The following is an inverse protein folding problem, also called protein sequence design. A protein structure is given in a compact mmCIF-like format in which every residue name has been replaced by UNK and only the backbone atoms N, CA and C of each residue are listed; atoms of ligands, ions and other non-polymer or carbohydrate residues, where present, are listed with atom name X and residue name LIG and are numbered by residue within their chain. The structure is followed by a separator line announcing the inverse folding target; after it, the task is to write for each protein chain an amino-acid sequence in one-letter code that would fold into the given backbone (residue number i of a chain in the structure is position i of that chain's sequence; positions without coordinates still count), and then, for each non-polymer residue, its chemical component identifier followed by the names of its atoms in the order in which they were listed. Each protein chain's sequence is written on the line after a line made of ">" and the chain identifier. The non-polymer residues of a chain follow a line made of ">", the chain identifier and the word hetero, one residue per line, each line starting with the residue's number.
data_IF_898672775064
#
_entry.id   IF_898672775064
#
_cell.length_a   1.000
_cell.length_b   1.000
_cell.length_c   1.000
_cell.angle_alpha   90.00
_cell.angle_beta   90.00
_cell.angle_gamma   90.00
#
_symmetry.space_group_name_H-M   'P 1'
#
loop_
_entity.id
_entity.type
_entity.pdbx_description
1 polymer ?
#
# COMPACT_ATOMS: atom_id res chain seq x y z
N UNK A 1 17.27 -10.63 -0.18
CA UNK A 1 16.46 -10.62 -1.74
C UNK A 1 15.54 -10.98 -1.94
N UNK A 2 14.87 -11.08 -2.92
CA UNK A 2 13.74 -12.11 -3.29
C UNK A 2 13.92 -13.81 -2.78
N UNK A 3 15.09 -13.76 -3.43
CA UNK A 3 15.54 -15.50 -3.54
C UNK A 3 15.97 -15.42 -1.92
N UNK A 4 16.53 -14.98 -0.92
CA UNK A 4 16.64 -14.97 0.24
C UNK A 4 15.21 -15.24 1.11
N UNK A 5 14.10 -14.56 0.46
CA UNK A 5 13.16 -14.60 0.99
C UNK A 5 12.03 -16.21 0.76
N UNK A 6 12.24 -16.22 -0.37
CA UNK A 6 11.59 -17.39 -0.95
C UNK A 6 12.28 -19.00 0.03
N UNK A 7 13.69 -18.55 0.05
CA UNK A 7 14.57 -19.39 0.79
C UNK A 7 14.26 -19.82 2.07
N UNK A 8 13.60 -18.62 3.01
CA UNK A 8 12.75 -18.36 4.29
C UNK A 8 11.33 -18.66 4.38
N UNK A 9 10.93 -19.32 3.50
CA UNK A 9 9.56 -19.51 3.07
C UNK A 9 8.56 -18.34 3.15
N UNK A 10 9.08 -17.40 3.09
CA UNK A 10 8.03 -16.13 2.59
C UNK A 10 7.17 -15.97 1.43
N UNK A 11 6.12 -15.22 1.99
CA UNK A 11 5.13 -14.61 0.99
C UNK A 11 5.28 -13.46 0.12
N UNK A 12 4.96 -13.04 -1.17
CA UNK A 12 4.95 -11.80 -1.28
C UNK A 12 3.70 -10.88 -0.99
N UNK A 13 3.67 -10.09 -0.45
CA UNK A 13 2.34 -9.42 0.01
C UNK A 13 2.22 -8.34 -0.80
N UNK A 14 1.20 -8.23 -1.84
CA UNK A 14 1.43 -7.30 -3.43
C UNK A 14 0.39 -6.05 -2.92
N UNK A 15 0.14 -5.64 -1.29
CA UNK A 15 -0.69 -4.82 -1.29
C UNK A 15 0.09 -3.60 -0.52
N UNK A 16 1.02 -4.67 -0.01
CA UNK A 16 2.26 -4.34 1.20
C UNK A 16 3.58 -3.92 0.62
N UNK A 17 3.79 -4.73 -0.96
CA UNK A 17 5.02 -4.41 -1.55
C UNK A 17 5.73 -5.26 -0.61
N UNK A 18 5.75 -6.40 -0.32
CA UNK A 18 6.63 -6.79 1.14
C UNK A 18 6.62 -8.43 1.13
N UNK A 19 7.94 -8.66 1.14
CA UNK A 19 8.10 -10.34 1.61
C UNK A 19 7.83 -10.64 2.95
N UNK A 20 7.03 -11.37 2.92
CA UNK A 20 6.61 -11.21 4.79
C UNK A 20 6.67 -12.94 4.96
N UNK A 21 6.97 -13.44 6.31
CA UNK A 21 6.36 -14.75 6.97
C UNK A 21 5.20 -15.45 6.39
N UNK A 22 4.50 -15.84 6.39
CA UNK A 22 3.27 -16.48 5.72
C UNK A 22 2.36 -16.26 7.29
N UNK A 23 2.60 -16.31 8.33
CA UNK A 23 1.91 -16.18 9.23
C UNK A 23 1.47 -14.88 9.06
N UNK A 24 2.11 -13.56 8.68
CA UNK A 24 1.99 -12.21 8.60
C UNK A 24 1.25 -11.86 7.47
N UNK A 25 0.98 -12.71 6.56
CA UNK A 25 0.39 -12.47 5.06
C UNK A 25 -1.39 -12.90 5.96
N UNK A 26 -2.23 -11.50 5.39
CA UNK A 26 -3.09 -11.61 6.19
C UNK A 26 -4.38 -12.02 4.51
N UNK A 27 -4.82 -13.03 4.39
CA UNK A 27 -5.36 -13.53 3.29
C UNK A 27 -6.69 -12.92 2.76
N UNK A 28 -7.49 -12.57 4.50
CA UNK A 28 -9.08 -12.15 4.35
C UNK A 28 -8.98 -10.54 4.33
N UNK A 29 -7.96 -9.79 4.76
CA UNK A 29 -7.74 -8.38 4.29
C UNK A 29 -7.33 -8.25 2.67
N UNK A 30 -6.30 -9.28 2.27
CA UNK A 30 -6.40 -8.78 1.13
C UNK A 30 -7.18 -9.14 0.07
N UNK A 31 -8.25 -10.58 0.39
CA UNK A 31 -9.37 -10.43 -0.41
C UNK A 31 -10.21 -9.35 -0.15
N UNK A 32 -10.34 -8.95 1.49
CA UNK A 32 -11.20 -7.60 1.72
C UNK A 32 -10.82 -6.17 0.48
N UNK A 33 -9.60 -5.74 0.09
CA UNK A 33 -9.01 -5.19 -0.50
C UNK A 33 -9.46 -5.19 -1.93
N UNK A 34 -9.20 -6.64 -2.18
CA UNK A 34 -9.11 -7.14 -3.95
C UNK A 34 -10.81 -7.00 -4.46
N UNK A 35 -11.40 -7.46 -3.28
CA UNK A 35 -13.09 -7.90 -3.53
C UNK A 35 -13.74 -5.99 -3.31
N UNK A 36 -13.14 -5.63 -2.45
CA UNK A 36 -13.83 -4.35 -1.62
C UNK A 36 -15.21 -4.75 -1.42
N UNK A 37 -15.48 -6.02 -0.57
CA UNK A 37 -16.71 -6.35 -0.54
C UNK A 37 -17.34 -5.16 0.56
N UNK A 38 -18.46 -5.05 -0.25
CA UNK A 38 -19.72 -4.30 0.76
C UNK A 38 -19.83 -2.76 -0.06
N UNK A 39 -19.22 -2.75 -1.08
CA UNK A 39 -19.70 -0.76 -1.04
C UNK A 39 -19.59 -0.91 -2.76
N UNK A 40 -20.54 -0.29 -3.53
CA UNK A 40 -21.04 -0.68 -4.32
C UNK A 40 -20.33 -0.10 -5.52
N UNK A 41 -19.83 1.13 -5.42
CA UNK A 41 -18.58 1.90 -6.31
C UNK A 41 -17.13 1.39 -5.72
N UNK A 42 -17.03 -0.21 -5.57
CA UNK A 42 -15.69 -0.59 -4.94
C UNK A 42 -15.04 -0.83 -6.27
N UNK A 43 -14.02 0.19 -6.89
CA UNK A 43 -12.94 -0.20 -7.92
C UNK A 43 -12.08 -0.91 -7.26
N UNK A 44 -11.80 -2.54 -8.05
CA UNK A 44 -11.00 -3.73 -7.35
C UNK A 44 -9.67 -3.00 -7.45
N UNK A 45 -8.58 -3.80 -6.46
CA UNK A 45 -7.15 -2.90 -6.30
C UNK A 45 -6.52 -3.44 -7.45
N UNK A 46 -6.10 -2.38 -8.60
CA UNK A 46 -5.31 -2.52 -10.14
C UNK A 46 -3.91 -2.65 -9.51
N UNK A 47 -3.39 -4.32 -9.35
CA UNK A 47 -2.00 -4.54 -8.72
C UNK A 47 -1.24 -4.68 -9.88
N UNK A 48 -0.96 -3.31 -10.84
CA UNK A 48 0.09 -2.55 -11.45
C UNK A 48 1.04 -2.09 -11.19
N UNK A 49 2.60 -2.32 -11.28
CA UNK A 49 3.36 -1.96 -11.24
C UNK A 49 4.50 -1.44 -12.03
N UNK A 50 4.94 -0.36 -12.17
CA UNK A 50 5.63 -0.29 -13.49
C UNK A 50 7.57 0.49 -13.02
N UNK A 51 8.40 0.52 -13.67
CA UNK A 51 9.54 1.41 -13.96
C UNK A 51 9.27 2.78 -13.82
N UNK A 52 10.05 3.87 -12.86
CA UNK A 52 9.82 5.20 -13.53
C UNK A 52 10.67 5.48 -14.39
N UNK A 53 11.65 4.43 -15.21
CA UNK A 53 11.74 4.88 -16.69
C UNK A 53 11.20 4.40 -17.45
N UNK A 54 9.95 3.52 -17.14
CA UNK A 54 9.01 2.85 -18.41
C UNK A 54 7.85 3.00 -17.88
N UNK A 55 6.90 4.13 -17.67
CA UNK A 55 5.50 4.07 -16.87
C UNK A 55 4.42 3.38 -17.64
N UNK A 56 5.06 3.48 -18.32
CA UNK A 56 3.85 2.82 -19.60
C UNK A 56 3.78 1.06 -19.51
N UNK A 57 4.57 0.30 -19.33
CA UNK A 57 4.89 -0.65 -19.16
C UNK A 57 4.64 -1.45 -17.64
N UNK A 58 3.60 -2.07 -17.79
CA UNK A 58 3.07 -3.23 -16.63
C UNK A 58 4.65 -4.36 -16.39
N UNK A 59 4.95 -4.32 -15.09
CA UNK A 59 5.72 -5.50 -14.43
C UNK A 59 5.07 -6.58 -14.12
N UNK A 60 4.71 -7.54 -14.36
CA UNK A 60 4.62 -8.95 -13.92
C UNK A 60 4.62 -8.76 -12.00
N UNK A 61 4.20 -9.77 -11.01
CA UNK A 61 4.56 -9.80 -9.89
C UNK A 61 5.94 -10.15 -9.53
N UNK A 62 6.32 -11.20 -10.27
CA UNK A 62 7.74 -12.04 -10.58
C UNK A 62 8.83 -10.72 -10.65
N UNK A 63 8.79 -9.86 -11.73
CA UNK A 63 9.47 -8.44 -12.10
C UNK A 63 9.17 -7.57 -10.82
N UNK A 64 8.05 -7.44 -10.23
CA UNK A 64 7.79 -6.29 -9.46
C UNK A 64 8.54 -6.80 -7.93
N UNK A 65 8.40 -8.23 -7.36
CA UNK A 65 8.70 -8.75 -6.24
C UNK A 65 9.97 -8.00 -5.83
N UNK A 66 10.89 -8.77 -6.72
CA UNK A 66 12.57 -8.26 -6.63
C UNK A 66 12.59 -6.71 -6.02
N UNK A 67 12.15 -5.70 -6.69
CA UNK A 67 11.82 -4.64 -6.82
C UNK A 67 11.49 -4.03 -5.25
N UNK A 68 10.94 -5.10 -4.26
CA UNK A 68 10.10 -4.89 -3.06
C UNK A 68 11.48 -4.18 -1.96
N UNK A 69 12.35 -3.68 -2.17
CA UNK A 69 13.59 -3.39 -1.22
C UNK A 69 13.32 -2.16 -0.16
N UNK A 70 13.38 -2.27 1.03
CA UNK A 70 13.38 -1.19 1.75
C UNK A 70 14.01 -0.15 0.79
N UNK A 71 13.57 0.88 0.44
CA UNK A 71 13.53 2.19 0.22
C UNK A 71 13.49 3.14 1.57
N UNK A 72 14.53 3.76 1.79
CA UNK A 72 14.64 4.42 3.06
C UNK A 72 13.82 5.89 2.43
N UNK A 73 12.12 5.75 2.94
CA UNK A 73 11.49 6.87 2.46
C UNK A 73 11.72 8.73 2.98
N UNK A 74 12.94 8.66 2.31
CA UNK A 74 13.25 10.54 2.86
C UNK A 74 12.92 11.02 1.18
N UNK A 75 12.54 11.91 0.90
CA UNK A 75 11.82 13.13 -0.51
C UNK A 75 13.73 13.38 -0.52
N UNK A 76 14.59 13.50 0.64
CA UNK A 76 16.02 13.98 -0.32
C UNK A 76 16.88 13.05 -0.87
N UNK A 77 16.82 11.28 -0.82
CA UNK A 77 17.14 10.35 -1.15
C UNK A 77 16.13 9.96 -2.34
N UNK A 78 15.41 10.29 -3.08
CA UNK A 78 14.90 9.93 -4.27
C UNK A 78 16.14 10.12 -5.46
N UNK A 79 16.96 10.93 -5.44
CA UNK A 79 17.68 10.93 -7.02
C UNK A 79 19.17 10.29 -6.61
N UNK A 80 19.45 9.40 -5.44
CA UNK A 80 20.55 9.09 -5.62
C UNK A 80 20.56 7.54 -5.75
N UNK A 81 20.15 6.56 -5.58
CA UNK A 81 20.19 5.26 -5.39
C UNK A 81 19.04 4.19 -5.72
N UNK A 82 18.61 3.94 -7.08
CA UNK A 82 18.14 3.18 -6.99
C UNK A 82 16.22 2.39 -7.04
N UNK A 83 15.75 2.60 -7.80
CA UNK A 83 14.60 1.74 -8.88
C UNK A 83 13.68 2.20 -7.26
N UNK A 84 12.66 3.32 -8.37
CA UNK A 84 11.51 4.05 -8.01
C UNK A 84 10.23 2.73 -8.81
N UNK A 85 9.79 1.91 -7.80
CA UNK A 85 8.22 1.34 -8.55
C UNK A 85 7.24 2.48 -8.76
N UNK A 86 6.76 2.82 -9.29
CA UNK A 86 5.29 3.01 -9.58
C UNK A 86 4.03 2.72 -10.18
N UNK A 87 2.97 3.13 -9.66
CA UNK A 87 1.69 2.78 -9.66
C UNK A 87 0.51 3.30 -9.66
N UNK A 88 -0.66 2.93 -9.86
CA UNK A 88 -1.35 3.17 -9.98
C UNK A 88 -2.00 4.36 -8.35
N UNK A 89 -2.65 5.43 -8.56
CA UNK A 89 -3.47 6.43 -7.71
C UNK A 89 -4.22 5.39 -6.74
N UNK A 90 -5.29 4.63 -7.25
CA UNK A 90 -6.13 3.44 -6.69
C UNK A 90 -5.29 2.45 -5.91
N UNK A 91 -3.86 2.12 -6.46
CA UNK A 91 -3.17 0.93 -5.57
C UNK A 91 -2.71 1.92 -4.36
N UNK A 92 -1.68 2.84 -4.50
CA UNK A 92 -1.29 3.30 -3.18
C UNK A 92 -2.20 4.39 -2.43
N UNK A 93 -3.23 4.52 -2.72
CA UNK A 93 -4.38 4.97 -1.61
C UNK A 93 -4.58 3.33 -0.80
N UNK A 94 -5.14 2.33 -1.70
CA UNK A 94 -5.41 1.09 -0.97
C UNK A 94 -4.16 0.47 0.14
N UNK A 95 -2.75 1.01 -0.34
CA UNK A 95 -1.65 0.66 0.22
C UNK A 95 -2.03 1.42 1.35
N UNK A 96 -2.08 2.15 1.69
CA UNK A 96 -2.42 3.06 3.18
C UNK A 96 -3.30 2.59 3.82
N UNK A 97 -4.42 2.16 3.11
CA UNK A 97 -5.70 1.58 4.26
C UNK A 97 -5.14 0.41 4.69
N UNK A 98 -4.41 -0.41 4.11
CA UNK A 98 -4.37 -2.10 3.98
C UNK A 98 -3.01 -1.45 5.39
N UNK A 99 -2.29 -1.02 5.16
CA UNK A 99 -1.09 -1.18 6.36
C UNK A 99 -1.41 -0.54 7.33
N UNK A 100 -2.55 0.46 7.42
CA UNK A 100 -3.49 0.83 8.67
C UNK A 100 -3.89 -0.19 9.02
N UNK A 101 -4.92 -0.53 8.24
CA UNK A 101 -5.71 -1.83 9.08
C UNK A 101 -4.40 -3.10 9.74
N UNK A 102 -3.56 -3.01 9.28
CA UNK A 102 -2.57 -4.02 10.00
C UNK A 102 -1.67 -3.97 10.81
N UNK A 103 -1.87 -2.53 10.83
CA UNK A 103 -0.66 -1.94 12.29
C UNK A 103 -2.13 -2.16 13.29
N UNK A 104 -3.26 -1.98 13.40
CA UNK A 104 -4.38 -2.00 14.50
C UNK A 104 -4.41 -3.62 14.36
N UNK A 105 -4.61 -4.17 13.50
CA UNK A 105 -4.63 -6.04 13.72
C UNK A 105 -3.39 -6.71 14.26
N UNK A 106 -2.09 -6.11 14.23
CA UNK A 106 -1.01 -6.36 14.29
C UNK A 106 -0.66 -6.23 16.17
N UNK A 107 -1.70 -5.65 16.98
CA UNK A 107 -1.86 -4.92 18.06
C UNK A 107 -2.98 -6.11 18.96
N UNK A 108 -3.84 -6.33 18.01
CA UNK A 108 -4.73 -7.61 18.65
C UNK A 108 -4.41 -9.05 18.34
N UNK A 109 -3.95 -8.77 17.23
CA UNK A 109 -3.18 -10.44 17.33
C UNK A 109 -2.10 -10.72 17.35
N UNK A 110 -1.32 -10.07 17.53
CA UNK A 110 0.65 -10.03 18.47
C UNK A 110 1.51 -10.68 16.99
N UNK A 111 0.31 -10.43 15.71
CA UNK A 111 1.18 -10.86 14.72
C UNK A 111 1.80 -9.70 13.70
N UNK A 112 2.94 -9.41 14.02
CA UNK A 112 4.18 -8.51 13.56
C UNK A 112 3.98 -7.99 11.88
N UNK A 113 3.93 -6.13 12.02
CA UNK A 113 4.14 -5.92 10.79
C UNK A 113 5.45 -5.32 10.04
N UNK A 114 5.54 -5.62 8.69
CA UNK A 114 7.02 -5.32 8.30
C UNK A 114 7.29 -3.79 8.97
N UNK A 115 8.58 -3.85 9.57
CA UNK A 115 8.93 -2.62 10.18
C UNK A 115 9.14 -1.35 9.48
N UNK A 116 9.40 -1.21 8.11
CA UNK A 116 9.23 -0.18 7.37
C UNK A 116 7.82 0.63 7.56
N UNK A 117 6.99 0.00 7.81
CA UNK A 117 5.54 0.44 7.99
C UNK A 117 5.13 1.10 9.15
N UNK A 118 5.64 0.75 10.07
CA UNK A 118 5.03 0.89 11.65
C UNK A 118 6.07 2.39 12.56
N UNK A 119 6.22 3.12 11.66
CA UNK A 119 6.40 4.60 11.91
C UNK A 119 5.40 5.42 11.57
N UNK A 120 5.55 6.66 12.42
CA UNK A 120 4.90 7.80 12.19
C UNK A 120 4.77 8.33 11.17
N UNK A 121 6.42 8.56 10.58
CA UNK A 121 6.50 9.41 9.22
C UNK A 121 5.86 8.74 8.12
N UNK A 122 5.54 7.24 7.85
CA UNK A 122 4.75 6.23 6.93
C UNK A 122 3.50 6.91 7.41
N UNK A 123 2.57 7.29 8.09
CA UNK A 123 0.91 7.43 8.79
C UNK A 123 1.12 8.69 8.06
N UNK A 124 2.09 9.52 8.67
CA UNK A 124 1.51 11.05 7.98
C UNK A 124 1.97 11.20 6.25
N UNK A 125 2.83 10.08 5.63
CA UNK A 125 2.73 10.04 4.41
C UNK A 125 1.74 9.63 4.00
N UNK A 126 0.45 8.88 4.04
CA UNK A 126 -0.47 8.03 3.94
C UNK A 126 -1.40 9.18 4.07
N UNK A 127 -1.60 10.15 5.03
CA UNK A 127 -2.68 11.37 5.75
C UNK A 127 -2.74 11.55 4.16
N UNK A 128 -1.22 12.97 4.39
CA UNK A 128 -1.19 13.69 3.76
C UNK A 128 -1.43 13.91 1.91
N UNK A 129 -1.34 12.15 1.76
CA UNK A 129 -1.90 11.21 -0.15
C UNK A 129 -2.59 11.47 0.02
N UNK A 130 -3.88 11.29 1.04
CA UNK A 130 -5.60 10.93 1.18
C UNK A 130 -5.85 12.91 0.92
N UNK A 131 -5.60 13.31 1.56
CA UNK A 131 -5.80 14.47 1.69
C UNK A 131 -5.99 15.55 0.56
N UNK A 132 -3.97 15.27 -0.05
CA UNK A 132 -3.89 16.19 -1.49
C UNK A 132 -4.84 15.68 -2.60
N UNK A 133 -5.02 14.09 -2.32
CA UNK A 133 -6.28 13.27 -3.57
C UNK A 133 -7.49 13.95 -3.01
N UNK A 134 -7.97 14.36 -1.83
CA UNK A 134 -9.04 14.98 -2.14
C UNK A 134 -9.53 16.05 -2.12
N UNK A 135 -8.75 17.25 -2.07
CA UNK A 135 -8.48 18.43 -2.28
C UNK A 135 -8.85 18.53 -3.96
N UNK A 136 -7.74 17.94 -4.46
CA UNK A 136 -7.63 17.86 -6.18
C UNK A 136 -9.09 17.48 -6.74
N UNK A 137 -9.59 16.25 -5.93
CA UNK A 137 -10.94 15.99 -6.62
C UNK A 137 -12.37 16.85 -6.01
N UNK A 138 -12.08 17.63 -4.88
CA UNK A 138 -12.55 18.90 -4.43
C UNK A 138 -13.16 19.78 -5.48
N UNK A 139 -11.97 20.12 -5.42
CA UNK A 139 -11.59 21.64 -6.45
C UNK A 139 -11.86 21.41 -7.84
N UNK A 140 -12.09 19.88 -8.72
CA UNK A 140 -12.35 19.20 -9.60
C UNK A 140 -14.45 19.58 -9.80
N UNK A 141 -14.82 18.69 -8.28
CA UNK A 141 -16.20 18.76 -8.00
C UNK A 141 -16.98 20.12 -7.96
N UNK A 142 -16.13 21.40 -7.01
CA UNK A 142 -17.12 22.49 -7.05
C UNK A 142 -18.04 22.36 -5.80
N UNK A 143 -18.73 20.83 -5.22
CA UNK A 143 -19.63 20.85 -4.35
C UNK A 143 -18.90 20.69 -2.85
N UNK A 144 -19.42 21.64 -1.86
CA UNK A 144 -19.02 20.58 -0.55
C UNK A 144 -20.26 19.17 -0.49
N UNK A 145 -18.98 18.41 -0.14
CA UNK A 145 -19.72 17.10 0.29
C UNK A 145 -19.45 16.99 1.66
N UNK A 146 -20.99 16.07 2.45
CA UNK A 146 -20.83 16.31 4.02
C UNK A 146 -20.59 14.46 3.97
N UNK A 147 -19.97 14.28 4.98
CA UNK A 147 -20.26 12.52 5.43
C UNK A 147 -20.37 12.37 6.37
N UNK A 148 -20.65 10.92 7.32
CA UNK A 148 -21.50 11.17 8.03
C UNK A 148 -20.43 10.15 9.03
N UNK A 149 -20.45 11.21 10.64
CA UNK A 149 -19.15 10.10 11.48
C UNK A 149 -20.09 9.77 12.39
N UNK A 150 -19.49 8.39 12.46
CA UNK A 150 -20.17 7.40 13.24
C UNK A 150 -19.51 7.01 14.20
N UNK A 151 -20.29 7.10 15.68
CA UNK A 151 -19.92 7.00 17.10
C UNK A 151 -19.40 5.85 17.68
N UNK A 152 -18.49 5.14 17.40
CA UNK A 152 -18.33 3.67 17.97
C UNK A 152 -18.26 4.10 19.73
N UNK A 153 -18.86 3.22 20.26
CA UNK A 153 -18.96 3.19 21.60
C UNK A 153 -17.00 2.79 22.41
#
# INVERSE_FOLDING_TARGET
>A
SAEDALARNCTFDPCAMAWVPSSCLYNALLQFFHLMKGTSNAVPMNISFHTFSHPNQQLSIDEASPLAKPVQMSFVHAIDEGMFVITTLEWHLTHCLYVLMKNVRSKETMIGIEPRYCHLGHLEHCSSTLLCFIKSSNTASSKHTFSQIDIYP
#
